data_IF_512182720318
#
_entry.id   IF_512182720318
#
_cell.length_a   1.000
_cell.length_b   1.000
_cell.length_c   1.000
_cell.angle_alpha   90.00
_cell.angle_beta   90.00
_cell.angle_gamma   90.00
#
_symmetry.space_group_name_H-M   'P 1'
#
loop_
_entity.id
_entity.type
_entity.pdbx_description
1 polymer ?
#
# COMPACT_ATOMS: atom_id res chain seq x y z
N UNK A 1 7.61 7.07 -8.22
CA UNK A 1 6.79 6.01 -8.54
C UNK A 1 5.99 6.07 -7.94
N UNK A 2 5.81 6.43 -6.16
CA UNK A 2 4.12 6.46 -5.73
C UNK A 2 3.08 7.16 -6.33
N UNK A 3 3.26 8.13 -7.35
CA UNK A 3 2.15 8.97 -8.06
C UNK A 3 1.40 8.21 -9.68
N UNK A 4 2.60 7.41 -10.09
CA UNK A 4 2.15 6.19 -11.13
C UNK A 4 1.28 5.32 -10.73
N UNK A 5 2.25 4.73 -9.27
CA UNK A 5 1.24 3.37 -8.59
C UNK A 5 -0.06 3.50 -8.70
N UNK A 6 -0.59 4.72 -7.85
CA UNK A 6 -1.92 5.67 -7.63
C UNK A 6 -2.97 5.77 -8.25
N UNK A 7 -2.35 6.43 -9.49
CA UNK A 7 -2.78 6.68 -10.81
C UNK A 7 -3.43 5.69 -11.52
N UNK A 8 -2.49 4.28 -11.26
CA UNK A 8 -2.96 2.80 -11.93
C UNK A 8 -4.14 2.32 -11.40
N UNK A 9 -4.48 2.17 -10.20
CA UNK A 9 -5.11 1.82 -9.20
C UNK A 9 -6.57 2.84 -9.11
N UNK A 10 -6.08 4.18 -9.29
CA UNK A 10 -7.55 4.67 -9.28
C UNK A 10 -8.00 4.89 -10.90
N UNK A 11 -7.55 3.95 -11.64
CA UNK A 11 -8.39 3.60 -12.94
C UNK A 11 -9.26 2.44 -12.84
N UNK A 12 -8.89 1.77 -12.01
CA UNK A 12 -10.11 0.39 -11.80
C UNK A 12 -11.33 1.33 -10.82
N UNK A 13 -12.44 0.96 -11.05
CA UNK A 13 -13.38 1.55 -10.83
C UNK A 13 -13.24 0.59 -9.44
N UNK A 14 -14.13 1.19 -8.55
CA UNK A 14 -13.96 0.38 -7.05
C UNK A 14 -13.08 1.15 -6.16
N UNK A 15 -12.42 1.73 -6.64
CA UNK A 15 -10.96 3.11 -5.66
C UNK A 15 -11.69 4.15 -6.03
N UNK A 16 -11.76 4.92 -4.44
CA UNK A 16 -12.26 6.00 -4.10
C UNK A 16 -11.22 7.34 -4.14
N UNK A 17 -10.05 6.48 -3.41
CA UNK A 17 -8.80 7.27 -2.76
C UNK A 17 -7.95 6.20 -3.05
N UNK A 18 -6.30 6.40 -2.97
CA UNK A 18 -5.29 5.85 -3.04
C UNK A 18 -4.38 6.67 -2.12
N UNK A 19 -3.68 6.55 -1.22
CA UNK A 19 -2.07 7.17 -0.77
C UNK A 19 -1.22 6.06 -0.81
N UNK A 20 -0.27 6.56 -1.32
CA UNK A 20 0.81 5.21 -1.59
C UNK A 20 2.60 6.25 -1.14
N UNK A 21 3.13 5.31 -0.37
CA UNK A 21 4.51 5.33 0.05
C UNK A 21 5.23 4.86 -0.54
N UNK A 22 6.00 5.16 -1.07
CA UNK A 22 7.60 3.96 -1.94
C UNK A 22 8.63 4.80 -0.67
N UNK A 23 9.65 4.06 -0.10
CA UNK A 23 10.95 3.97 1.11
C UNK A 23 11.49 3.50 0.22
N UNK A 24 13.37 3.38 0.71
CA UNK A 24 14.07 2.17 -0.18
C UNK A 24 13.59 1.09 0.07
N UNK A 25 13.08 0.46 0.88
CA UNK A 25 12.97 -1.09 0.86
C UNK A 25 11.53 -1.69 0.56
N UNK A 26 10.17 -1.05 1.13
CA UNK A 26 8.95 -1.00 1.30
C UNK A 26 8.36 0.18 0.00
N UNK A 27 6.78 -0.41 -0.42
CA UNK A 27 5.67 0.46 -0.90
C UNK A 27 4.24 -0.06 -0.19
N UNK A 28 4.14 1.03 0.47
CA UNK A 28 2.96 1.38 1.41
C UNK A 28 1.89 1.78 0.74
N UNK A 29 0.58 0.78 0.29
CA UNK A 29 -0.60 1.48 -0.11
C UNK A 29 -1.37 1.46 0.94
N UNK A 30 -2.07 2.81 1.17
CA UNK A 30 -3.59 2.40 1.76
C UNK A 30 -4.67 3.00 0.53
N UNK A 31 -5.76 2.70 0.82
CA UNK A 31 -7.07 3.02 -0.15
C UNK A 31 -8.14 3.11 1.01
N UNK A 32 -9.69 3.76 -0.13
CA UNK A 32 -10.74 3.84 0.58
C UNK A 32 -11.42 3.01 -0.81
N UNK A 33 -12.33 2.34 -0.78
CA UNK A 33 -13.17 1.55 -1.65
C UNK A 33 -14.71 2.18 -1.71
N UNK A 34 -15.56 1.57 -2.87
CA UNK A 34 -16.98 1.20 -2.45
C UNK A 34 -17.35 0.20 -2.45
N UNK A 35 -18.70 -0.08 -1.85
CA UNK A 35 -19.32 -1.41 -1.74
C UNK A 35 -19.29 -2.63 -3.04
N UNK A 36 -18.44 -1.65 -3.89
CA UNK A 36 -18.73 -2.81 -5.54
C UNK A 36 -17.70 -3.13 -5.48
N UNK A 37 -16.64 -3.02 -5.01
CA UNK A 37 -15.16 -3.99 -5.07
C UNK A 37 -15.02 -4.57 -3.43
N UNK A 38 -14.28 -5.95 -3.42
CA UNK A 38 -14.36 -6.63 -2.48
C UNK A 38 -13.38 -6.73 -1.86
N UNK A 39 -12.57 -6.42 -0.71
CA UNK A 39 -11.71 -6.50 -0.26
C UNK A 39 -10.33 -7.17 -0.35
N UNK A 40 -10.53 -8.50 -0.33
CA UNK A 40 -9.50 -9.18 -1.15
C UNK A 40 -9.20 -8.92 -2.38
N UNK A 41 -10.37 -8.43 -3.35
CA UNK A 41 -9.39 -8.20 -4.96
C UNK A 41 -9.24 -7.03 -4.87
N UNK A 42 -9.97 -5.86 -3.92
CA UNK A 42 -9.45 -4.49 -4.07
C UNK A 42 -7.78 -5.03 -3.43
N UNK A 43 -7.32 -5.57 -3.08
CA UNK A 43 -6.04 -5.70 -2.24
C UNK A 43 -5.09 -6.53 -3.51
N UNK A 44 -5.46 -7.68 -4.14
CA UNK A 44 -4.87 -7.55 -5.41
C UNK A 44 -4.76 -6.72 -6.37
N UNK A 45 -5.39 -6.22 -6.40
CA UNK A 45 -5.63 -5.19 -7.33
C UNK A 45 -4.07 -3.77 -7.50
N UNK A 46 -4.37 -3.72 -6.32
CA UNK A 46 -3.42 -2.39 -5.28
C UNK A 46 -1.85 -3.33 -5.11
N UNK A 47 -2.03 -4.59 -5.36
CA UNK A 47 -0.51 -5.41 -5.05
C UNK A 47 -0.03 -6.11 -5.99
N UNK A 48 -0.76 -5.96 -7.21
CA UNK A 48 -0.31 -6.40 -8.58
C UNK A 48 0.20 -5.45 -9.02
N UNK A 49 -0.80 -4.32 -9.11
CA UNK A 49 -0.28 -3.03 -9.76
C UNK A 49 1.08 -2.54 -9.12
N UNK A 50 1.31 -2.35 -7.99
CA UNK A 50 2.63 -1.96 -7.23
C UNK A 50 3.85 -2.96 -7.59
N UNK A 51 3.69 -4.01 -7.40
CA UNK A 51 4.52 -5.13 -7.97
C UNK A 51 5.01 -5.02 -9.45
N UNK A 52 4.27 -4.89 -10.22
CA UNK A 52 4.57 -4.54 -11.95
C UNK A 52 4.96 -3.48 -11.99
N UNK A 53 5.03 -2.47 -11.59
CA UNK A 53 5.53 -0.74 -11.67
C UNK A 53 7.16 -1.05 -10.43
N UNK A 54 7.51 -1.72 -9.92
CA UNK A 54 8.49 -2.08 -8.81
C UNK A 54 9.53 -3.56 -8.73
N UNK A 55 10.63 -2.32 -8.58
CA UNK A 55 11.79 -3.85 -8.57
C UNK A 55 11.23 -5.04 -7.88
N UNK A 56 11.45 -6.27 -8.11
CA UNK A 56 10.80 -7.71 -6.88
C UNK A 56 11.99 -7.74 -5.77
N UNK A 57 12.82 -6.71 -5.07
CA UNK A 57 13.21 -6.31 -4.26
C UNK A 57 12.54 -5.91 -3.15
N UNK A 58 11.31 -4.53 -3.46
CA UNK A 58 10.33 -4.08 -2.95
C UNK A 58 9.51 -5.08 -2.39
N UNK A 59 9.37 -4.76 -0.90
CA UNK A 59 8.09 -5.50 -0.36
C UNK A 59 6.98 -4.83 -0.15
N UNK A 60 5.55 -4.65 -1.00
CA UNK A 60 4.57 -4.16 -0.93
C UNK A 60 3.63 -4.56 0.02
N UNK A 61 3.13 -3.55 0.70
CA UNK A 61 2.23 -3.82 1.46
C UNK A 61 0.85 -3.15 1.20
N UNK A 62 -0.32 -3.91 1.73
CA UNK A 62 -1.54 -3.21 1.46
C UNK A 62 -2.69 -2.75 2.01
N UNK A 63 -3.57 -1.96 2.39
CA UNK A 63 -4.80 -2.30 3.16
C UNK A 63 -5.68 -0.97 3.12
N UNK A 64 -7.05 -1.60 3.23
CA UNK A 64 -8.40 -0.78 3.26
C UNK A 64 -8.39 -0.22 3.84
N UNK A 65 -7.66 0.17 4.93
CA UNK A 65 -7.86 1.04 6.52
C UNK A 65 -7.03 2.51 6.38
N UNK A 66 -8.95 3.05 5.89
CA UNK A 66 -8.03 4.60 5.27
C UNK A 66 -7.75 5.43 6.61
N UNK A 67 -7.44 5.16 7.84
CA UNK A 67 -6.58 5.78 8.74
C UNK A 67 -4.94 6.30 8.42
N UNK A 68 -4.97 4.52 7.51
CA UNK A 68 -2.88 4.96 7.75
C UNK A 68 -2.90 6.00 5.97
N UNK A 69 -4.30 6.17 5.58
CA UNK A 69 -3.48 7.40 4.19
C UNK A 69 -2.92 8.54 4.84
N UNK A 70 -4.03 8.93 6.26
CA UNK A 70 -3.33 10.01 6.93
C UNK A 70 -1.49 10.07 7.57
N UNK A 71 -1.25 8.61 7.54
CA UNK A 71 -0.08 8.02 8.39
C UNK A 71 1.02 8.13 7.34
N UNK A 72 0.74 8.07 6.03
CA UNK A 72 1.47 7.88 5.13
C UNK A 72 1.57 9.32 4.39
N UNK A 73 0.67 9.95 4.31
CA UNK A 73 0.63 11.46 3.78
C UNK A 73 2.01 11.76 4.94
N UNK A 74 1.48 11.63 5.94
CA UNK A 74 2.33 12.75 7.23
C UNK A 74 4.20 12.06 6.88
N UNK A 75 4.53 10.67 6.69
CA UNK A 75 5.24 10.15 5.95
C UNK A 75 6.23 10.75 5.40
N UNK A 76 5.30 11.11 4.42
CA UNK A 76 5.93 11.37 2.76
C UNK A 76 6.21 12.78 3.66
N UNK A 77 5.81 13.77 4.36
CA UNK A 77 6.50 15.13 4.62
C UNK A 77 7.43 15.21 5.37
N UNK A 78 7.57 14.38 5.81
CA UNK A 78 9.06 13.26 7.19
C UNK A 78 10.48 13.43 6.26
N UNK A 79 11.02 13.82 6.92
CA UNK A 79 12.43 13.69 6.20
C UNK A 79 12.78 12.01 6.88
N UNK A 80 13.16 11.91 5.78
CA UNK A 80 14.10 10.26 6.40
C UNK A 80 15.19 10.18 7.29
N UNK A 81 15.68 10.98 7.39
CA UNK A 81 17.45 11.86 8.71
C UNK A 81 16.53 11.53 10.02
N UNK A 82 14.90 11.47 10.24
CA UNK A 82 14.65 11.36 11.77
C UNK A 82 14.99 10.10 12.09
N UNK A 83 15.35 10.01 13.28
CA UNK A 83 15.57 8.56 13.94
C UNK A 83 14.63 7.27 14.12
N UNK A 84 13.35 7.87 14.11
CA UNK A 84 11.63 7.64 14.25
C UNK A 84 11.01 7.06 12.63
N UNK A 85 11.64 7.55 11.82
CA UNK A 85 10.74 7.13 10.60
C UNK A 85 11.01 5.69 10.33
N UNK A 86 11.90 4.69 10.53
CA UNK A 86 11.87 3.66 10.07
C UNK A 86 11.04 3.05 11.50
N UNK A 87 10.87 3.14 12.58
CA UNK A 87 9.88 2.99 13.25
C UNK A 87 8.35 3.09 13.23
N UNK A 88 8.17 4.53 12.71
CA UNK A 88 7.31 4.88 12.11
C UNK A 88 6.39 3.71 10.95
N UNK A 89 7.15 3.18 10.29
CA UNK A 89 6.97 2.60 8.52
C UNK A 89 6.96 1.37 9.47
N UNK A 90 7.41 0.47 10.44
CA UNK A 90 7.12 -0.30 10.95
C UNK A 90 6.30 -1.03 11.69
N UNK A 91 5.51 0.30 12.57
CA UNK A 91 4.09 0.03 12.83
C UNK A 91 3.31 0.72 12.36
N UNK A 92 2.84 1.37 10.76
CA UNK A 92 2.23 1.31 9.65
C UNK A 92 1.87 -0.18 9.02
N UNK A 93 3.32 -0.62 8.56
CA UNK A 93 3.21 -2.16 8.19
C UNK A 93 2.50 -3.48 9.38
N UNK A 94 2.73 -3.28 10.48
CA UNK A 94 1.90 -3.93 11.57
C UNK A 94 0.47 -3.95 11.21
N UNK A 95 -0.13 -2.52 11.32
CA UNK A 95 -1.37 -1.70 10.77
C UNK A 95 -1.90 -2.91 9.79
N UNK A 96 -0.90 -2.61 8.69
CA UNK A 96 -1.58 -2.86 7.25
C UNK A 96 -1.83 -4.05 7.29
N UNK A 97 -0.46 -4.98 7.50
CA UNK A 97 -1.19 -6.38 7.96
C UNK A 97 -1.97 -7.15 8.33
N UNK A 98 -3.23 -6.38 8.87
CA UNK A 98 -4.40 -6.87 9.62
C UNK A 98 -5.96 -6.83 8.21
N UNK A 99 -5.42 -5.99 7.52
CA UNK A 99 -5.79 -6.35 5.87
C UNK A 99 -5.37 -7.02 4.82
N UNK A 100 -6.09 -8.05 4.36
CA UNK A 100 -5.95 -8.41 2.96
C UNK A 100 -4.93 -7.88 2.22
N UNK A 101 -3.23 -8.49 1.62
CA UNK A 101 -2.22 -8.09 1.07
C UNK A 101 -2.27 -8.41 -0.16
N UNK A 102 -3.43 -8.65 -0.84
CA UNK A 102 -3.14 -9.33 -2.66
C UNK A 102 -2.31 -10.68 -2.51
N UNK A 103 -2.19 -10.64 -1.43
CA UNK A 103 -1.05 -12.18 -2.38
C UNK A 103 -2.35 -13.12 -2.14
N UNK A 104 -2.21 -13.83 -2.60
CA UNK A 104 -3.48 -15.21 -3.05
C UNK A 104 -1.65 -15.91 -2.76
N UNK A 105 -1.99 -17.61 -1.86
CA UNK A 105 -1.25 -18.04 -1.21
C UNK A 105 -1.33 -19.26 -2.33
N UNK A 106 -0.02 -18.87 -2.98
CA UNK A 106 0.90 -19.52 -4.12
C UNK A 106 2.18 -20.32 -2.90
N UNK A 107 2.00 -20.32 -1.92
CA UNK A 107 2.52 -21.62 -1.09
C UNK A 107 2.19 -23.32 -1.51
N UNK A 108 2.11 -22.79 -2.87
CA UNK A 108 1.80 -24.51 -2.73
C UNK A 108 3.34 -24.98 -3.61
N UNK A 109 4.02 -26.13 -2.43
CA UNK A 109 4.60 -26.52 -2.29
C UNK A 109 5.93 -26.93 -2.96
#
# INVERSE_FOLDING_TARGET
MADMITRLILRNEGFDEVATLVTDEEVLIAYQKNDNLDDRTAADIASKTAKSTMPGFFDVYVSDNGTLMNDIQSLHNSSATNKNYDNTIEQIINEMNKSPQGRDDNKQK
#
